data_IF_614982082960
#
_entry.id   IF_614982082960
#
_cell.length_a   1.000
_cell.length_b   1.000
_cell.length_c   1.000
_cell.angle_alpha   90.00
_cell.angle_beta   90.00
_cell.angle_gamma   90.00
#
_symmetry.space_group_name_H-M   'P 1'
#
loop_
_entity.id
_entity.type
_entity.pdbx_description
1 polymer ?
#
# COMPACT_ATOMS: atom_id res chain seq x y z
N UNK A 1 -10.30 -23.19 -5.50
CA UNK A 1 -9.70 -22.52 -4.11
C UNK A 1 -10.59 -21.65 -3.07
N UNK A 2 -10.37 -22.18 -1.49
CA UNK A 2 -11.40 -21.52 -0.92
C UNK A 2 -10.86 -20.99 0.07
N UNK A 3 -11.71 -20.17 0.68
CA UNK A 3 -11.33 -18.92 1.81
C UNK A 3 -11.17 -19.65 2.71
N UNK A 4 -10.23 -19.38 3.82
CA UNK A 4 -10.31 -20.23 4.75
C UNK A 4 -10.57 -18.83 5.86
N UNK A 5 -11.52 -18.70 6.64
CA UNK A 5 -11.80 -17.74 8.20
C UNK A 5 -10.62 -18.18 9.16
N UNK A 6 -9.85 -17.11 9.34
CA UNK A 6 -8.37 -17.25 10.50
C UNK A 6 -9.12 -16.30 11.68
N UNK A 7 -9.08 -16.43 13.02
CA UNK A 7 -8.60 -15.64 13.58
C UNK A 7 -7.58 -14.93 14.33
N UNK A 8 -7.42 -13.48 14.60
CA UNK A 8 -5.85 -13.39 15.12
C UNK A 8 -6.38 -12.36 16.36
N UNK A 9 -5.25 -11.96 16.57
CA UNK A 9 -5.46 -11.41 18.24
C UNK A 9 -5.12 -9.89 17.62
N UNK A 10 -6.20 -8.77 17.66
CA UNK A 10 -6.24 -7.23 16.98
C UNK A 10 -4.47 -6.90 17.46
N UNK A 11 -4.54 -6.48 18.84
CA UNK A 11 -2.77 -6.53 18.52
C UNK A 11 -1.99 -6.93 18.43
N UNK A 12 -1.75 -7.53 17.71
CA UNK A 12 -0.89 -8.49 16.68
C UNK A 12 -1.23 -7.87 15.24
N UNK A 13 -2.24 -8.21 15.03
CA UNK A 13 -2.88 -7.39 13.38
C UNK A 13 -2.46 -6.06 13.46
N UNK A 14 -3.00 -5.41 14.34
CA UNK A 14 -2.32 -3.59 14.23
C UNK A 14 -0.88 -3.57 14.49
N UNK A 15 0.13 -4.55 14.63
CA UNK A 15 1.25 -4.49 15.31
C UNK A 15 1.41 -4.41 13.37
N UNK A 16 1.04 -5.68 13.26
CA UNK A 16 1.42 -5.94 11.78
C UNK A 16 1.31 -4.81 10.52
N UNK A 17 -0.10 -4.43 10.54
CA UNK A 17 -0.30 -3.63 9.50
C UNK A 17 -0.08 -2.06 10.10
N UNK A 18 0.33 -1.70 10.98
CA UNK A 18 0.96 -0.47 11.18
C UNK A 18 2.60 -0.71 10.55
N UNK A 19 2.94 -1.53 10.29
CA UNK A 19 4.27 -1.31 9.34
C UNK A 19 4.23 -1.67 7.35
N UNK A 20 2.94 -2.51 7.53
CA UNK A 20 2.84 -2.46 6.43
C UNK A 20 1.31 -1.98 5.65
N UNK A 21 1.12 -1.93 4.87
CA UNK A 21 0.05 -1.07 3.97
C UNK A 21 -0.80 -2.31 3.11
N UNK A 22 -1.62 -1.86 2.58
CA UNK A 22 -2.37 -2.55 1.24
C UNK A 22 -1.59 -2.58 0.44
N UNK A 23 -1.56 -4.06 -0.02
CA UNK A 23 -0.42 -4.36 -1.11
C UNK A 23 0.80 -4.78 -0.60
N UNK A 24 0.83 -4.87 1.01
CA UNK A 24 2.12 -5.32 1.30
C UNK A 24 2.17 -6.78 1.15
N UNK A 25 3.43 -7.38 1.21
CA UNK A 25 3.57 -8.99 1.23
C UNK A 25 4.13 -9.06 2.63
N UNK A 26 3.17 -9.84 3.48
CA UNK A 26 3.74 -10.57 4.62
C UNK A 26 3.59 -12.15 4.49
N UNK A 27 4.24 -12.54 5.57
CA UNK A 27 4.32 -13.79 6.17
C UNK A 27 3.46 -14.26 7.51
N UNK A 28 2.39 -15.12 6.94
CA UNK A 28 1.65 -15.68 7.52
C UNK A 28 1.61 -17.41 8.31
N UNK A 29 1.60 -16.90 9.41
CA UNK A 29 1.58 -18.63 10.14
C UNK A 29 0.48 -19.08 10.55
N UNK A 30 -0.13 -20.48 9.80
CA UNK A 30 -1.30 -21.07 9.22
C UNK A 30 -0.68 -22.64 9.75
N UNK A 31 -1.12 -22.82 10.85
CA UNK A 31 -1.12 -24.14 11.58
C UNK A 31 0.64 -24.67 11.47
N UNK A 32 1.49 -24.08 12.02
CA UNK A 32 2.41 -23.80 11.93
C UNK A 32 3.45 -24.17 10.14
N UNK A 33 2.70 -23.29 9.04
CA UNK A 33 3.13 -23.01 7.74
C UNK A 33 3.56 -21.72 7.88
N UNK A 34 4.72 -21.20 7.45
CA UNK A 34 4.71 -20.43 6.65
C UNK A 34 3.76 -19.65 5.62
N UNK A 35 3.51 -19.13 5.34
CA UNK A 35 2.47 -18.58 4.03
C UNK A 35 2.92 -17.15 3.58
N UNK A 36 3.28 -16.79 2.38
CA UNK A 36 3.70 -15.60 1.70
C UNK A 36 2.31 -15.03 1.03
N UNK A 37 1.45 -13.69 1.88
CA UNK A 37 0.15 -13.74 2.00
C UNK A 37 0.09 -11.93 1.29
N UNK A 38 -0.44 -11.37 0.30
CA UNK A 38 -0.82 -9.99 0.56
C UNK A 38 -1.79 -9.73 0.92
N UNK A 39 -2.19 -8.45 1.62
CA UNK A 39 -2.75 -7.90 1.83
C UNK A 39 -3.73 -7.16 1.11
N UNK A 40 -4.52 -8.30 0.88
CA UNK A 40 -5.59 -7.31 -0.69
C UNK A 40 -6.29 -6.31 -0.29
N UNK A 41 -7.25 -6.36 0.94
CA UNK A 41 -8.09 -4.98 1.69
C UNK A 41 -8.35 -5.34 3.60
N UNK A 42 -8.18 -4.17 3.75
CA UNK A 42 -8.43 -3.66 5.35
C UNK A 42 -9.76 -3.14 5.60
N UNK A 43 -10.48 -3.81 5.87
CA UNK A 43 -11.99 -2.93 6.42
C UNK A 43 -11.78 -2.47 7.72
N UNK A 44 -12.09 -0.86 8.09
CA UNK A 44 -12.24 -0.37 9.26
C UNK A 44 -13.48 0.08 9.35
N UNK A 45 -14.06 0.61 9.93
CA UNK A 45 -15.27 1.11 10.84
C UNK A 45 -14.80 2.94 11.06
N UNK A 46 -15.75 3.51 11.28
CA UNK A 46 -15.21 5.32 11.26
C UNK A 46 -14.69 5.36 11.90
N UNK A 47 -14.68 4.86 13.39
CA UNK A 47 -13.45 4.84 14.31
C UNK A 47 -11.96 4.31 14.22
N UNK A 48 -11.65 3.85 13.30
CA UNK A 48 -10.49 3.40 12.50
C UNK A 48 -10.10 1.88 13.01
N UNK A 49 -11.42 1.39 14.10
CA UNK A 49 -10.97 -0.23 14.10
C UNK A 49 -11.45 -1.51 13.09
N UNK A 50 -10.37 -2.10 12.61
CA UNK A 50 -9.90 -3.10 11.84
C UNK A 50 -11.47 -3.99 12.08
N UNK A 51 -12.21 -4.24 11.27
CA UNK A 51 -13.68 -5.07 11.05
C UNK A 51 -12.67 -6.58 10.07
N UNK A 52 -12.34 -6.40 9.48
CA UNK A 52 -12.21 -7.19 8.41
C UNK A 52 -10.65 -7.09 7.70
N UNK A 53 -9.88 -8.29 7.49
CA UNK A 53 -8.67 -7.99 6.58
C UNK A 53 -8.70 -9.66 5.40
N UNK A 54 -8.27 -8.91 4.46
CA UNK A 54 -8.04 -10.23 3.18
C UNK A 54 -6.60 -10.05 2.99
N UNK A 55 -6.08 -11.71 3.45
CA UNK A 55 -4.92 -11.53 2.54
C UNK A 55 -4.92 -13.20 1.83
N UNK A 56 -4.41 -12.94 0.74
CA UNK A 56 -4.26 -13.18 -0.50
C UNK A 56 -2.52 -14.29 -0.29
N UNK A 57 -3.26 -15.80 -0.39
CA UNK A 57 -1.93 -16.69 -0.59
C UNK A 57 -1.52 -15.86 -2.25
N UNK A 58 0.53 -16.01 -2.41
CA UNK A 58 0.49 -15.63 -2.88
C UNK A 58 1.65 -16.86 -3.41
N UNK A 59 1.65 -17.22 -5.02
CA UNK A 59 3.09 -18.56 -5.65
C UNK A 59 3.89 -17.30 -5.57
N UNK A 60 5.28 -17.58 -5.89
CA UNK A 60 6.62 -17.49 -6.51
C UNK A 60 6.27 -17.29 -8.32
N UNK A 61 6.35 -16.26 -8.85
CA UNK A 61 5.81 -15.78 -10.12
C UNK A 61 4.57 -15.54 -10.30
N UNK A 62 3.80 -15.70 -9.59
CA UNK A 62 2.12 -14.65 -9.43
C UNK A 62 2.22 -13.38 -9.89
N UNK A 63 1.52 -13.02 -10.94
CA UNK A 63 0.70 -12.02 -11.34
C UNK A 63 -0.33 -11.63 -11.00
N UNK A 64 -0.13 -10.37 -9.68
CA UNK A 64 -1.16 -9.88 -9.00
C UNK A 64 -1.52 -8.88 -9.06
N UNK A 65 -2.74 -8.16 -8.48
CA UNK A 65 -3.26 -6.40 -8.85
C UNK A 65 -3.39 -6.03 -7.46
N UNK A 66 -2.69 -4.72 -7.40
CA UNK A 66 -2.81 -4.33 -5.81
C UNK A 66 -2.90 -2.79 -6.14
N UNK A 67 -3.31 -2.16 -4.41
CA UNK A 67 -3.50 -0.98 -4.70
C UNK A 67 -2.37 -0.24 -4.07
N UNK A 68 -1.22 -0.24 -4.98
CA UNK A 68 -0.26 0.80 -3.60
C UNK A 68 -0.31 2.56 -3.40
N UNK A 69 0.15 2.71 -2.22
CA UNK A 69 0.17 4.34 -1.99
C UNK A 69 1.15 4.93 -2.62
N UNK A 70 0.67 6.10 -2.97
CA UNK A 70 1.75 7.12 -3.33
C UNK A 70 2.15 8.04 -2.29
N UNK A 71 3.94 8.19 -1.79
CA UNK A 71 4.15 9.07 -0.81
C UNK A 71 4.88 10.04 -1.38
N UNK A 72 5.00 10.96 -1.20
CA UNK A 72 5.10 12.50 -1.61
C UNK A 72 6.65 12.74 -0.47
N UNK A 73 7.66 13.29 -1.02
CA UNK A 73 8.85 13.69 -0.77
C UNK A 73 9.11 15.29 -0.69
N UNK A 74 9.37 15.98 -0.43
CA UNK A 74 9.74 17.61 -0.59
C UNK A 74 8.57 18.62 -0.62
N UNK A 75 7.96 18.26 0.44
CA UNK A 75 6.09 19.13 0.94
C UNK A 75 6.95 19.95 1.34
N UNK A 76 7.64 20.02 2.26
CA UNK A 76 8.21 20.88 2.93
C UNK A 76 9.12 22.28 2.25
N UNK A 77 9.29 21.84 1.32
CA UNK A 77 9.92 22.82 0.11
C UNK A 77 9.29 23.91 -0.60
N UNK A 78 8.04 22.94 -0.65
CA UNK A 78 6.80 24.12 -1.12
C UNK A 78 5.99 24.81 -0.53
N UNK A 79 6.30 24.65 0.96
CA UNK A 79 5.54 24.94 2.36
C UNK A 79 6.11 26.48 2.54
N UNK A 80 7.96 26.37 2.32
CA UNK A 80 8.64 27.25 2.60
C UNK A 80 8.61 28.35 1.64
N UNK A 81 8.48 28.21 0.31
CA UNK A 81 7.66 28.63 -1.07
C UNK A 81 6.40 29.12 -0.76
N UNK A 82 5.73 29.09 0.37
CA UNK A 82 3.80 29.74 0.38
C UNK A 82 3.35 28.98 -0.60
N UNK A 83 3.57 27.55 -1.44
CA UNK A 83 2.83 26.65 -2.33
C UNK A 83 2.30 25.68 -1.42
N UNK A 84 0.81 25.38 -1.88
CA UNK A 84 0.36 24.24 -1.18
C UNK A 84 0.31 22.84 -1.89
N UNK A 85 0.68 21.95 -1.66
CA UNK A 85 0.23 20.77 -2.46
C UNK A 85 -1.00 20.11 -2.28
N UNK A 86 -1.70 20.13 -3.30
CA UNK A 86 -2.91 19.02 -3.69
C UNK A 86 -3.19 17.84 -4.28
N UNK A 87 -3.25 17.09 -3.27
CA UNK A 87 -3.29 15.61 -3.80
C UNK A 87 -4.73 14.99 -4.11
N UNK A 88 -5.19 14.42 -5.31
CA UNK A 88 -6.42 13.94 -5.60
C UNK A 88 -6.65 12.75 -5.42
N UNK A 89 -5.22 11.54 -5.47
CA UNK A 89 -5.41 10.18 -5.42
C UNK A 89 -3.91 9.74 -5.06
N UNK A 90 -4.25 9.28 -3.81
CA UNK A 90 -2.97 8.90 -3.07
C UNK A 90 -2.39 7.17 -3.04
N UNK A 91 -2.83 6.88 -4.09
CA UNK A 91 -3.21 5.57 -4.52
C UNK A 91 -3.41 4.87 -5.86
N UNK A 92 -2.42 3.80 -6.64
CA UNK A 92 -2.31 3.60 -7.80
C UNK A 92 -2.21 1.73 -7.60
N UNK A 93 -3.28 1.21 -8.83
CA UNK A 93 -3.55 0.21 -9.04
C UNK A 93 -3.19 -0.35 -10.00
N UNK A 94 -1.73 -1.06 -9.39
CA UNK A 94 -0.79 -1.59 -10.28
C UNK A 94 -0.82 -3.37 -10.22
N UNK A 95 -0.47 -3.59 -11.75
CA UNK A 95 -0.75 -5.20 -11.73
C UNK A 95 0.54 -5.42 -12.08
N UNK A 96 1.55 -6.81 -12.03
CA UNK A 96 3.07 -7.33 -11.99
C UNK A 96 3.14 -8.17 -11.64
N UNK A 97 4.51 -8.83 -11.44
CA UNK A 97 5.30 -10.10 -11.03
C UNK A 97 4.92 -9.52 -9.27
N UNK A 98 4.20 -10.47 -8.36
CA UNK A 98 4.51 -9.61 -6.97
C UNK A 98 6.37 -9.92 -6.62
N UNK A 99 7.36 -10.26 -7.49
CA UNK A 99 8.89 -9.83 -6.92
C UNK A 99 8.89 -8.09 -7.50
N UNK A 100 8.38 -7.59 -8.25
CA UNK A 100 8.67 -6.38 -8.70
C UNK A 100 8.17 -5.25 -7.96
N UNK A 101 6.87 -5.88 -7.58
CA UNK A 101 5.76 -4.88 -7.40
C UNK A 101 6.18 -4.19 -6.02
N UNK A 102 6.89 -2.95 -5.99
CA UNK A 102 6.77 -2.48 -4.94
C UNK A 102 5.71 -1.72 -3.66
N UNK A 103 6.27 -1.82 -2.33
CA UNK A 103 5.37 -1.67 -1.22
C UNK A 103 4.64 -0.05 -1.33
N UNK A 104 5.64 0.62 -2.21
CA UNK A 104 4.87 2.33 -2.13
C UNK A 104 5.63 2.85 -3.72
N UNK A 105 5.05 3.83 -3.69
CA UNK A 105 5.52 5.06 -5.47
C UNK A 105 5.93 6.39 -4.30
N UNK A 106 7.51 6.58 -4.61
CA UNK A 106 7.63 8.22 -4.00
C UNK A 106 7.79 8.74 -5.13
N UNK A 107 7.58 9.99 -4.52
CA UNK A 107 7.01 11.26 -5.79
C UNK A 107 7.91 12.56 -5.53
N UNK A 108 8.34 13.19 -6.08
CA UNK A 108 9.49 14.09 -5.59
C UNK A 108 8.67 16.03 -5.87
N UNK A 109 8.40 16.31 -5.10
CA UNK A 109 7.47 17.48 -5.54
C UNK A 109 8.44 18.70 -4.96
N UNK A 110 9.68 18.19 -4.41
CA UNK A 110 10.49 19.64 -4.01
C UNK A 110 11.02 20.92 -4.69
N UNK A 111 10.78 20.66 -5.99
CA UNK A 111 10.84 21.59 -7.05
C UNK A 111 9.48 22.04 -8.13
N UNK A 112 8.48 21.59 -7.54
CA UNK A 112 7.31 22.39 -8.39
C UNK A 112 7.15 23.39 -8.08
N UNK A 113 6.22 23.81 -9.40
CA UNK A 113 6.35 25.69 -9.17
C UNK A 113 4.66 25.42 -8.93
N UNK A 114 4.11 26.92 -8.86
CA UNK A 114 2.72 27.00 -9.18
C UNK A 114 2.09 26.47 -10.47
N UNK A 115 0.99 26.04 -10.11
CA UNK A 115 0.45 25.12 -10.60
C UNK A 115 1.01 24.49 -11.54
N UNK A 116 1.87 23.86 -11.60
CA UNK A 116 2.96 22.28 -11.74
C UNK A 116 1.18 21.50 -11.62
N UNK A 117 1.90 20.37 -12.61
CA UNK A 117 0.66 19.23 -12.58
C UNK A 117 1.90 17.81 -12.48
N UNK A 118 1.27 17.07 -12.11
CA UNK A 118 2.25 15.91 -11.87
C UNK A 118 0.89 15.01 -12.37
N UNK A 119 0.82 14.19 -13.58
CA UNK A 119 0.00 12.80 -13.66
C UNK A 119 0.18 11.28 -13.72
N UNK A 120 -0.53 10.58 -13.76
CA UNK A 120 -0.33 9.47 -13.57
C UNK A 120 0.80 8.81 -14.68
N UNK A 121 0.49 9.11 -16.03
CA UNK A 121 1.52 8.79 -17.11
C UNK A 121 3.15 9.40 -16.97
N UNK A 122 3.20 10.51 -15.64
CA UNK A 122 4.47 10.84 -15.48
C UNK A 122 5.30 10.04 -14.30
N UNK A 123 4.38 9.22 -13.99
CA UNK A 123 5.06 8.37 -12.80
C UNK A 123 5.74 7.08 -13.34
N UNK A 124 7.10 6.80 -13.24
CA UNK A 124 8.03 5.95 -13.38
C UNK A 124 7.32 4.83 -12.21
N UNK A 125 7.06 3.83 -12.90
CA UNK A 125 6.79 2.17 -12.51
C UNK A 125 7.98 1.63 -12.92
N UNK A 126 8.63 0.90 -11.64
CA UNK A 126 9.78 -0.56 -11.53
C UNK A 126 8.96 -1.60 -12.06
#
# INVERSE_FOLDING_TARGET
HGTIPVKMCNAELRRMLKKNNSGSIIEVELEDKKLNCVVKEVQKNNLHEILHVDFQYIKANEVIKMRIPIKTIGQENLESRRLTLETHNLFIDLQGNVEIIPESIEINVADMQADDKIFIEDIVIP
#
